data_IF_956636652691
#
_entry.id   IF_956636652691
#
_cell.length_a   1.000
_cell.length_b   1.000
_cell.length_c   1.000
_cell.angle_alpha   90.00
_cell.angle_beta   90.00
_cell.angle_gamma   90.00
#
_symmetry.space_group_name_H-M   'P 1'
#
loop_
_entity.id
_entity.type
_entity.pdbx_description
1 polymer ?
#
# COMPACT_ATOMS: atom_id res chain seq x y z
N UNK A 1 37.33 -7.18 -2.87
CA UNK A 1 36.83 -8.73 -4.26
C UNK A 1 36.99 -7.99 -5.81
N UNK A 2 36.01 -7.34 -6.29
CA UNK A 2 35.83 -7.12 -7.76
C UNK A 2 37.08 -6.21 -7.72
N UNK A 3 37.11 -4.88 -7.49
CA UNK A 3 37.97 -3.80 -7.73
C UNK A 3 39.32 -4.42 -7.06
N UNK A 4 39.83 -5.43 -6.82
CA UNK A 4 41.10 -6.16 -6.81
C UNK A 4 41.35 -7.17 -7.43
N UNK A 5 40.41 -7.37 -9.02
CA UNK A 5 40.68 -8.56 -10.48
C UNK A 5 39.74 -9.61 -10.11
N UNK A 6 39.42 -9.91 -8.67
CA UNK A 6 39.17 -11.10 -7.78
C UNK A 6 37.50 -11.73 -8.53
N UNK A 7 37.53 -12.66 -9.46
CA UNK A 7 35.63 -13.49 -9.16
C UNK A 7 35.27 -13.73 -8.29
N UNK A 8 33.89 -12.99 -8.33
CA UNK A 8 32.60 -12.93 -7.45
C UNK A 8 32.09 -14.23 -8.01
N UNK A 9 31.62 -15.30 -6.99
CA UNK A 9 30.74 -16.88 -7.56
C UNK A 9 29.41 -16.68 -6.16
N UNK A 10 28.42 -15.62 -6.51
CA UNK A 10 27.19 -15.32 -5.74
C UNK A 10 26.58 -17.30 -5.70
N UNK A 11 26.18 -17.78 -4.39
CA UNK A 11 25.25 -19.33 -4.15
C UNK A 11 24.05 -18.78 -3.98
N UNK A 12 22.94 -19.23 -4.98
CA UNK A 12 21.63 -18.72 -4.53
C UNK A 12 21.31 -19.66 -2.77
N UNK A 13 20.57 -18.95 -1.49
CA UNK A 13 20.38 -19.50 -0.63
C UNK A 13 19.16 -19.00 0.04
N UNK A 14 18.57 -19.25 1.46
CA UNK A 14 17.72 -18.55 2.49
C UNK A 14 17.85 -17.22 2.65
N UNK A 15 16.65 -16.44 2.19
CA UNK A 15 16.92 -15.30 2.80
C UNK A 15 15.61 -14.87 3.34
N UNK A 16 15.49 -14.00 4.67
CA UNK A 16 14.74 -13.66 5.17
C UNK A 16 13.66 -12.89 4.92
N UNK A 17 14.23 -11.66 3.88
CA UNK A 17 13.23 -10.84 3.25
C UNK A 17 12.37 -11.78 2.18
N UNK A 18 12.80 -12.56 1.16
CA UNK A 18 12.02 -13.42 0.03
C UNK A 18 11.23 -14.25 0.73
N UNK A 19 11.31 -14.82 1.78
CA UNK A 19 10.73 -15.98 2.69
C UNK A 19 9.51 -15.30 3.34
N UNK A 20 9.76 -13.73 4.06
CA UNK A 20 8.62 -13.33 5.06
C UNK A 20 7.51 -12.51 3.62
N UNK A 21 7.93 -12.48 2.40
CA UNK A 21 7.22 -11.45 1.29
C UNK A 21 6.47 -12.47 0.92
N UNK A 22 7.25 -14.03 0.69
CA UNK A 22 6.21 -15.27 0.22
C UNK A 22 5.18 -15.41 1.17
N UNK A 23 5.07 -14.67 2.60
CA UNK A 23 4.22 -15.45 3.71
C UNK A 23 3.28 -14.23 3.57
N UNK A 24 3.43 -12.81 3.46
CA UNK A 24 2.82 -11.53 3.94
C UNK A 24 1.51 -11.51 3.21
N UNK A 25 1.20 -12.17 1.75
CA UNK A 25 0.20 -11.99 1.28
C UNK A 25 -0.43 -10.87 0.60
N UNK A 26 0.53 -10.02 1.25
CA UNK A 26 0.47 -8.38 0.31
C UNK A 26 0.02 -8.12 -1.70
N UNK A 27 -1.41 -8.41 -1.55
CA UNK A 27 -1.88 -8.78 -2.91
C UNK A 27 -1.81 -7.17 -4.14
N UNK A 28 -1.38 -6.21 -3.28
CA UNK A 28 -1.58 -4.66 -3.92
C UNK A 28 0.13 -4.25 -4.65
N UNK A 29 0.99 -5.08 -3.83
CA UNK A 29 2.76 -4.77 -4.49
C UNK A 29 3.37 -5.42 -5.50
N UNK A 30 3.35 -4.81 -6.68
CA UNK A 30 3.97 -5.43 -7.74
C UNK A 30 5.85 -5.60 -7.46
N UNK A 31 6.33 -4.57 -6.84
CA UNK A 31 7.34 -4.37 -6.66
C UNK A 31 7.72 -3.96 -5.06
N UNK A 32 8.93 -4.63 -4.30
CA UNK A 32 8.91 -4.20 -3.04
C UNK A 32 10.15 -3.21 -2.97
N UNK A 33 10.70 -2.54 -1.39
CA UNK A 33 11.63 -2.57 -1.17
C UNK A 33 12.00 -2.71 0.23
N UNK A 34 13.62 -3.51 -0.09
CA UNK A 34 13.54 -3.62 1.53
C UNK A 34 14.72 -2.17 1.96
N UNK A 35 14.79 -2.08 3.26
CA UNK A 35 15.00 -1.29 3.95
C UNK A 35 15.94 -1.44 5.06
N UNK A 36 16.35 -2.44 5.39
CA UNK A 36 16.39 -3.10 6.84
C UNK A 36 16.13 -2.64 7.86
N UNK A 37 17.13 -2.10 9.10
CA UNK A 37 16.69 -1.68 10.16
C UNK A 37 16.35 0.24 9.94
N UNK A 38 15.53 0.69 10.32
CA UNK A 38 15.53 1.88 11.08
C UNK A 38 16.01 2.24 12.12
N UNK A 39 15.90 3.83 12.88
CA UNK A 39 17.07 4.57 13.04
C UNK A 39 16.39 3.71 14.99
N UNK A 40 17.32 3.69 16.10
CA UNK A 40 17.01 3.69 16.74
C UNK A 40 16.56 5.04 17.12
N UNK A 41 16.92 5.39 17.15
CA UNK A 41 16.44 7.10 18.07
C UNK A 41 15.29 7.29 17.35
N UNK A 42 14.19 7.73 18.53
CA UNK A 42 12.99 7.85 18.07
C UNK A 42 12.36 8.69 16.87
N UNK A 43 12.86 10.49 17.27
CA UNK A 43 12.59 10.90 16.28
C UNK A 43 13.31 10.69 14.58
N UNK A 44 14.17 10.20 14.43
CA UNK A 44 15.12 9.76 13.47
C UNK A 44 14.02 8.61 12.38
N UNK A 45 13.56 7.31 13.78
CA UNK A 45 12.73 6.59 13.06
C UNK A 45 11.37 7.54 12.55
N UNK A 46 11.05 7.88 13.47
CA UNK A 46 9.08 8.46 12.42
C UNK A 46 9.55 9.54 11.70
N UNK A 47 10.60 10.04 11.51
CA UNK A 47 10.79 10.95 10.33
C UNK A 47 10.92 9.88 9.21
N UNK A 48 11.88 8.73 9.22
CA UNK A 48 11.57 7.62 8.31
C UNK A 48 10.16 6.58 7.77
N UNK A 49 9.54 6.64 9.42
CA UNK A 49 8.02 5.87 8.94
C UNK A 49 7.12 6.94 8.46
N UNK A 50 7.21 8.18 8.37
CA UNK A 50 6.76 9.39 7.73
C UNK A 50 6.81 9.11 6.25
N UNK A 51 7.97 9.29 6.20
CA UNK A 51 8.73 8.95 4.42
C UNK A 51 7.83 7.33 3.91
N UNK A 52 7.90 6.51 4.75
CA UNK A 52 7.36 5.37 4.20
C UNK A 52 5.90 4.91 3.77
N UNK A 53 5.02 6.03 4.71
CA UNK A 53 4.01 6.00 4.87
C UNK A 53 3.09 6.47 3.42
N UNK A 54 4.18 7.32 2.98
CA UNK A 54 3.76 7.94 1.12
C UNK A 54 4.19 7.13 0.42
N UNK A 55 5.15 5.84 0.74
CA UNK A 55 5.12 5.02 -0.50
C UNK A 55 4.48 4.03 -0.98
N UNK A 56 4.52 3.86 -2.51
CA UNK A 56 3.62 3.00 -2.64
C UNK A 56 3.57 1.61 -2.69
N UNK A 57 4.70 1.01 -2.49
CA UNK A 57 5.35 0.23 -2.98
C UNK A 57 5.81 -1.12 -1.26
N UNK A 58 5.12 -2.20 -1.45
CA UNK A 58 5.90 -3.19 -0.20
C UNK A 58 7.35 -2.62 0.68
N UNK A 59 7.17 -2.72 1.74
CA UNK A 59 8.51 -2.21 2.27
C UNK A 59 8.77 -3.19 3.07
N UNK A 60 10.38 -4.09 3.41
CA UNK A 60 10.26 -4.89 4.03
C UNK A 60 10.92 -4.42 5.21
N UNK A 61 11.45 -4.40 6.61
CA UNK A 61 11.53 -3.86 7.63
C UNK A 61 12.98 -5.23 8.29
N UNK A 62 13.77 -4.85 9.22
CA UNK A 62 13.80 -6.34 10.30
C UNK A 62 14.07 -5.02 11.33
N UNK A 63 13.85 -5.93 12.60
CA UNK A 63 13.87 -5.37 13.79
C UNK A 63 14.41 -6.51 14.66
N UNK A 64 14.91 -5.99 15.53
CA UNK A 64 15.60 -6.72 16.82
C UNK A 64 14.44 -6.62 18.11
N UNK A 65 14.25 -7.61 19.43
CA UNK A 65 13.70 -8.10 20.10
C UNK A 65 12.92 -6.51 21.17
N UNK A 66 14.55 -6.13 21.41
CA UNK A 66 14.39 -4.92 22.48
C UNK A 66 13.73 -3.89 21.97
N UNK A 67 13.56 -3.84 20.30
CA UNK A 67 13.15 -2.79 20.12
C UNK A 67 11.66 -2.76 18.65
N UNK A 68 11.01 -3.85 19.12
CA UNK A 68 9.85 -4.06 18.12
C UNK A 68 8.96 -3.67 18.83
N UNK A 69 8.85 -3.39 20.10
CA UNK A 69 7.82 -2.46 21.04
C UNK A 69 7.81 -1.03 20.28
N UNK A 70 9.11 -1.02 20.42
CA UNK A 70 9.01 0.91 20.48
C UNK A 70 8.87 1.33 18.97
N UNK A 71 9.21 0.63 17.70
CA UNK A 71 8.79 0.25 15.99
C UNK A 71 7.04 0.14 16.38
N UNK A 72 6.57 -0.57 17.03
CA UNK A 72 4.73 -1.02 16.74
C UNK A 72 4.16 0.41 17.52
N UNK A 73 4.43 0.96 18.08
CA UNK A 73 3.88 2.28 18.87
C UNK A 73 4.63 3.35 17.69
N UNK A 74 5.41 3.51 17.10
CA UNK A 74 5.47 4.52 16.52
C UNK A 74 4.99 3.97 14.81
N UNK A 75 4.91 3.10 14.75
CA UNK A 75 3.79 2.21 13.15
C UNK A 75 2.41 3.06 13.18
N UNK A 76 2.04 2.07 14.77
CA UNK A 76 0.17 2.69 14.98
C UNK A 76 0.32 4.24 15.09
N UNK A 77 1.09 4.80 15.42
CA UNK A 77 1.35 6.46 15.48
C UNK A 77 1.15 7.29 14.03
N UNK A 78 2.15 6.90 13.28
CA UNK A 78 2.13 7.16 11.52
C UNK A 78 1.52 6.46 10.99
N UNK A 79 0.76 5.24 10.76
CA UNK A 79 0.14 4.66 9.86
C UNK A 79 -0.75 3.43 10.50
N UNK A 80 -1.95 4.10 10.82
CA UNK A 80 -2.62 2.98 12.02
C UNK A 80 -3.24 2.40 11.00
N UNK A 81 -3.63 2.51 9.95
CA UNK A 81 -4.50 1.71 9.21
C UNK A 81 -3.71 1.17 8.15
N UNK A 82 -1.97 1.01 8.02
CA UNK A 82 -1.61 0.31 6.95
C UNK A 82 -1.45 -1.30 8.26
N UNK A 83 -1.74 -2.09 6.48
CA UNK A 83 -1.73 -3.42 6.72
C UNK A 83 -0.03 -3.74 6.91
N UNK A 84 0.23 -4.76 7.83
CA UNK A 84 1.32 -4.98 7.55
C UNK A 84 1.36 -6.62 8.06
N UNK A 85 2.54 -7.31 7.75
CA UNK A 85 2.61 -8.72 8.29
C UNK A 85 4.14 -8.93 9.04
N UNK A 86 3.87 -9.54 10.34
CA UNK A 86 5.09 -9.49 11.36
C UNK A 86 5.04 -10.98 11.29
N UNK A 87 6.45 -11.16 10.65
CA UNK A 87 7.29 -12.70 10.62
C UNK A 87 8.17 -13.01 12.02
N UNK A 88 8.05 -13.85 12.59
CA UNK A 88 8.85 -13.82 14.23
C UNK A 88 9.37 -15.53 14.02
N UNK A 89 10.49 -15.62 14.05
CA UNK A 89 11.52 -16.71 14.30
C UNK A 89 11.35 -17.46 13.02
N UNK A 90 10.89 -16.65 11.96
CA UNK A 90 11.06 -17.64 10.77
C UNK A 90 12.14 -18.95 10.23
N UNK A 91 11.40 -19.97 10.04
CA UNK A 91 11.99 -21.49 9.61
C UNK A 91 12.28 -22.10 11.32
N UNK A 92 11.97 -21.78 12.40
CA UNK A 92 12.02 -22.34 13.67
C UNK A 92 10.88 -23.01 14.11
N UNK A 93 10.98 -23.37 15.29
CA UNK A 93 10.06 -24.05 15.98
C UNK A 93 8.68 -23.41 16.48
N UNK A 94 8.84 -21.94 16.78
CA UNK A 94 8.44 -21.10 17.36
C UNK A 94 7.89 -19.88 16.39
N UNK A 95 7.97 -20.57 14.70
CA UNK A 95 7.33 -19.54 13.73
C UNK A 95 6.09 -19.14 14.10
N UNK A 96 5.84 -17.55 13.81
CA UNK A 96 4.61 -17.01 13.63
C UNK A 96 4.85 -15.89 12.45
N UNK A 97 3.48 -15.86 11.44
CA UNK A 97 3.57 -15.25 10.19
C UNK A 97 2.08 -14.54 10.95
N UNK A 98 1.88 -12.98 11.34
CA UNK A 98 0.75 -12.25 11.33
C UNK A 98 0.32 -11.33 10.55
N UNK A 99 -0.91 -11.24 9.70
CA UNK A 99 -0.78 -10.17 9.23
C UNK A 99 -2.41 -9.25 9.99
N UNK A 100 -1.69 -7.78 10.19
CA UNK A 100 -2.83 -6.85 11.01
C UNK A 100 -2.42 -5.23 10.61
N UNK A 101 -3.54 -4.72 10.79
CA UNK A 101 -3.27 -3.28 10.92
C UNK A 101 -2.58 -2.30 11.66
N UNK A 102 -1.62 -1.79 11.26
CA UNK A 102 -0.55 -1.28 12.23
C UNK A 102 -0.97 -0.59 13.34
N UNK A 103 -2.17 -0.23 13.77
CA UNK A 103 -2.90 -0.02 15.01
C UNK A 103 -2.99 -1.10 16.14
N UNK A 104 -3.07 -2.33 15.76
CA UNK A 104 -3.47 -3.37 16.07
C UNK A 104 -2.22 -3.78 16.75
N UNK A 105 -1.14 -3.59 16.63
CA UNK A 105 0.54 -4.52 16.48
C UNK A 105 0.68 -4.30 17.86
N UNK A 106 0.40 -2.96 18.42
CA UNK A 106 1.34 -2.82 20.13
C UNK A 106 0.26 -4.08 21.04
N UNK A 107 -1.06 -3.78 20.35
CA UNK A 107 -1.94 -4.56 21.23
C UNK A 107 -1.45 -6.45 21.14
N UNK A 108 -1.38 -6.95 20.22
CA UNK A 108 -1.00 -7.89 19.58
C UNK A 108 -0.07 -8.54 20.43
N UNK A 109 1.50 -7.95 20.53
CA UNK A 109 2.70 -7.57 21.22
C UNK A 109 2.56 -7.93 22.43
N UNK A 110 1.86 -7.15 22.92
CA UNK A 110 1.28 -7.06 24.73
C UNK A 110 0.46 -7.95 25.08
N UNK A 111 -0.24 -9.02 24.29
CA UNK A 111 -0.99 -10.31 24.57
C UNK A 111 -0.48 -11.46 25.27
N UNK A 112 1.08 -11.55 24.87
CA UNK A 112 1.81 -12.44 25.20
C UNK A 112 3.77 -12.25 25.32
N UNK A 113 3.92 -12.11 26.46
CA UNK A 113 5.56 -11.69 26.62
C UNK A 113 6.36 -12.51 25.42
N UNK A 114 5.74 -13.74 24.79
CA UNK A 114 6.63 -14.67 24.12
C UNK A 114 6.97 -13.84 22.62
N UNK A 115 5.52 -12.85 22.47
CA UNK A 115 6.04 -12.46 21.19
C UNK A 115 6.75 -11.06 21.10
N UNK A 116 7.07 -10.78 21.83
CA UNK A 116 8.36 -9.70 22.35
C UNK A 116 9.79 -10.41 21.76
N UNK A 117 9.86 -11.43 21.89
CA UNK A 117 11.29 -12.85 21.84
C UNK A 117 11.74 -13.32 20.68
N UNK A 118 12.86 -12.77 19.71
CA UNK A 118 13.41 -13.71 18.98
C UNK A 118 13.97 -12.75 17.38
N UNK A 119 13.66 -12.97 16.47
CA UNK A 119 13.86 -12.05 15.18
C UNK A 119 12.63 -11.95 14.39
N UNK A 120 12.63 -10.72 14.16
CA UNK A 120 11.48 -10.31 13.57
C UNK A 120 11.73 -9.56 11.91
N UNK A 121 10.89 -9.77 11.25
CA UNK A 121 10.71 -9.28 9.91
C UNK A 121 9.58 -8.74 9.38
N UNK A 122 8.88 -7.26 9.53
CA UNK A 122 7.84 -6.61 9.29
C UNK A 122 7.70 -6.71 7.50
N UNK A 123 6.71 -7.31 7.11
CA UNK A 123 6.05 -6.24 5.53
C UNK A 123 5.00 -5.41 5.09
N UNK A 124 5.13 -4.19 5.45
CA UNK A 124 4.42 -3.04 5.26
C UNK A 124 4.04 -3.43 3.78
N UNK A 125 2.44 -3.51 3.82
CA UNK A 125 1.87 -3.86 2.85
C UNK A 125 1.90 -2.55 1.45
N UNK A 126 1.80 -3.04 0.56
CA UNK A 126 1.68 -1.13 -0.53
C UNK A 126 0.70 -0.65 0.26
N UNK A 127 0.44 0.17 -0.45
CA UNK A 127 -0.86 0.92 -0.35
C UNK A 127 -1.97 0.44 -1.66
N UNK A 128 -2.87 0.21 -1.58
CA UNK A 128 -3.67 -0.12 -2.09
C UNK A 128 -3.21 0.92 -3.81
N UNK A 129 -3.52 0.39 -4.43
CA UNK A 129 -3.63 1.35 -6.04
C UNK A 129 -4.83 2.68 -5.71
N UNK A 130 -4.68 3.73 -5.53
CA UNK A 130 -5.78 4.35 -5.24
C UNK A 130 -6.69 3.98 -6.22
N UNK A 131 -7.52 3.60 -5.90
CA UNK A 131 -8.72 2.70 -6.54
C UNK A 131 -8.79 3.98 -7.85
N UNK A 132 -8.44 3.13 -8.80
CA UNK A 132 -9.09 3.98 -10.28
C UNK A 132 -10.34 4.69 -9.93
N UNK A 133 -10.76 5.73 -8.99
CA UNK A 133 -10.96 6.98 -9.19
C UNK A 133 -9.78 6.99 -10.78
N UNK A 134 -10.67 6.56 -11.69
CA UNK A 134 -10.96 7.30 -13.45
C UNK A 134 -10.02 8.41 -13.72
N UNK A 135 -8.75 7.88 -13.94
CA UNK A 135 -7.74 8.74 -14.52
C UNK A 135 -8.45 10.22 -14.12
N UNK A 136 -7.50 11.22 -14.23
CA UNK A 136 -7.83 12.30 -13.88
C UNK A 136 -8.37 12.95 -14.65
N UNK A 137 -8.14 12.65 -16.25
CA UNK A 137 -8.99 12.79 -17.40
C UNK A 137 -10.97 12.69 -17.19
N UNK A 138 -11.05 11.24 -16.87
CA UNK A 138 -11.95 10.73 -16.70
C UNK A 138 -12.92 10.98 -15.57
N UNK A 139 -12.42 11.41 -14.27
CA UNK A 139 -12.76 12.15 -12.87
C UNK A 139 -13.29 13.73 -13.60
N UNK A 140 -12.45 14.10 -14.34
CA UNK A 140 -12.60 15.87 -14.93
C UNK A 140 -13.74 15.50 -16.13
N UNK A 141 -13.82 14.50 -17.03
CA UNK A 141 -15.25 14.34 -18.27
C UNK A 141 -15.93 13.84 -17.06
N UNK A 142 -16.36 12.80 -16.24
CA UNK A 142 -18.11 13.14 -15.65
C UNK A 142 -17.99 14.32 -14.72
N UNK A 143 -17.51 15.30 -14.28
CA UNK A 143 -17.63 16.41 -13.54
C UNK A 143 -18.36 17.80 -15.04
N UNK A 144 -17.73 17.44 -16.12
CA UNK A 144 -17.91 18.46 -16.70
C UNK A 144 -19.10 18.03 -17.76
N UNK A 145 -19.16 16.74 -18.00
CA UNK A 145 -20.55 15.78 -18.21
C UNK A 145 -22.00 16.41 -17.25
N UNK A 146 -21.70 16.01 -16.18
CA UNK A 146 -22.57 16.44 -15.20
C UNK A 146 -23.06 17.88 -15.05
N UNK A 147 -21.97 18.87 -15.51
CA UNK A 147 -22.82 20.29 -15.60
C UNK A 147 -23.56 20.85 -16.71
N UNK A 148 -22.77 20.64 -17.85
CA UNK A 148 -22.93 20.51 -18.99
C UNK A 148 -24.65 19.82 -19.27
N UNK A 149 -24.91 18.87 -19.21
CA UNK A 149 -25.98 18.10 -19.03
C UNK A 149 -26.92 18.64 -18.30
N UNK A 150 -26.96 19.10 -17.35
CA UNK A 150 -27.99 19.96 -17.18
C UNK A 150 -28.31 21.47 -17.28
N UNK A 151 -27.42 21.74 -18.55
CA UNK A 151 -27.54 23.66 -18.96
C UNK A 151 -28.02 23.14 -20.86
N UNK A 152 -27.56 21.92 -20.99
CA UNK A 152 -27.70 21.56 -22.66
C UNK A 152 -28.04 20.72 -23.01
N UNK A 153 -28.60 20.32 -24.45
CA UNK A 153 -29.57 18.98 -24.75
C UNK A 153 -28.16 17.93 -24.80
N UNK A 154 -28.69 16.87 -24.58
CA UNK A 154 -28.02 15.58 -24.54
C UNK A 154 -26.66 15.08 -25.21
N UNK A 155 -26.66 15.96 -26.73
CA UNK A 155 -25.71 15.14 -27.43
C UNK A 155 -25.01 16.53 -27.80
N UNK A 156 -24.89 17.84 -27.19
CA UNK A 156 -23.68 18.92 -27.09
C UNK A 156 -23.26 18.14 -25.89
N UNK A 157 -24.05 18.29 -24.67
CA UNK A 157 -22.84 17.87 -23.95
C UNK A 157 -22.10 16.92 -23.88
N UNK A 158 -22.78 15.63 -24.13
CA UNK A 158 -21.30 14.55 -25.07
C UNK A 158 -20.58 14.82 -25.79
N UNK A 159 -20.49 15.47 -26.72
CA UNK A 159 -19.75 16.17 -28.01
C UNK A 159 -19.04 17.33 -27.32
N UNK A 160 -19.38 18.06 -26.23
CA UNK A 160 -18.53 18.98 -25.83
C UNK A 160 -17.46 18.54 -24.57
N UNK A 161 -17.73 17.66 -24.15
CA UNK A 161 -17.09 16.83 -22.92
C UNK A 161 -15.98 16.24 -23.61
N UNK A 162 -16.58 15.08 -24.67
CA UNK A 162 -15.35 14.34 -25.54
C UNK A 162 -14.86 15.52 -26.22
N UNK A 163 -14.89 16.41 -26.48
CA UNK A 163 -14.09 17.39 -27.01
C UNK A 163 -12.63 17.74 -26.34
N UNK A 164 -13.08 18.43 -24.98
CA UNK A 164 -12.59 18.91 -23.67
C UNK A 164 -11.50 17.91 -22.58
N UNK A 165 -12.12 16.78 -22.97
CA UNK A 165 -11.23 15.47 -22.50
C UNK A 165 -10.61 14.34 -23.13
N UNK A 166 -10.61 14.05 -24.22
CA UNK A 166 -10.61 13.40 -25.26
C UNK A 166 -10.95 11.13 -24.57
N UNK A 167 -12.15 11.52 -23.83
CA UNK A 167 -13.06 11.04 -23.68
C UNK A 167 -13.81 10.17 -24.78
N UNK A 168 -13.43 8.64 -24.49
CA UNK A 168 -14.70 8.12 -25.55
C UNK A 168 -16.31 8.22 -25.65
N UNK A 169 -16.67 8.94 -27.05
CA UNK A 169 -18.27 9.46 -27.31
C UNK A 169 -19.60 8.48 -26.77
N UNK A 170 -19.34 7.28 -27.32
CA UNK A 170 -20.27 6.03 -26.86
C UNK A 170 -19.93 5.70 -25.19
N UNK A 171 -19.43 5.66 -24.32
CA UNK A 171 -19.50 5.87 -23.03
C UNK A 171 -20.17 7.07 -22.37
N UNK A 172 -19.57 8.08 -22.49
CA UNK A 172 -19.98 9.36 -22.25
C UNK A 172 -21.75 9.96 -22.48
N UNK A 173 -21.76 9.55 -23.63
CA UNK A 173 -23.61 9.01 -24.04
C UNK A 173 -24.51 8.08 -23.12
N UNK A 174 -23.89 7.19 -22.88
CA UNK A 174 -24.47 5.86 -22.33
C UNK A 174 -24.61 6.96 -20.63
N UNK A 175 -23.55 6.95 -20.06
CA UNK A 175 -23.44 8.06 -18.35
C UNK A 175 -24.40 9.47 -18.68
N UNK A 176 -24.71 10.03 -19.74
CA UNK A 176 -25.17 11.35 -19.85
C UNK A 176 -26.88 10.51 -19.94
N UNK A 177 -26.93 9.49 -20.54
CA UNK A 177 -28.29 9.11 -20.26
C UNK A 177 -28.68 8.44 -18.81
N UNK A 178 -27.82 8.12 -17.88
CA UNK A 178 -27.75 7.71 -16.80
C UNK A 178 -28.19 8.56 -15.55
N UNK A 179 -27.78 10.03 -15.88
CA UNK A 179 -27.49 11.08 -15.30
C UNK A 179 -29.36 12.07 -15.35
N UNK A 180 -29.57 11.35 -16.54
CA UNK A 180 -30.92 12.23 -17.20
C UNK A 180 -32.06 11.55 -16.49
N UNK A 181 -31.92 10.44 -16.06
CA UNK A 181 -33.01 9.18 -15.69
C UNK A 181 -32.90 9.27 -14.39
N UNK A 182 -31.60 9.83 -13.29
CA UNK A 182 -31.79 9.49 -12.12
C UNK A 182 -31.78 8.22 -11.29
N UNK A 183 -30.92 7.81 -12.15
CA UNK A 183 -30.91 6.26 -11.58
C UNK A 183 -29.86 6.25 -10.77
N UNK A 184 -29.23 5.83 -9.77
CA UNK A 184 -28.09 5.63 -8.41
C UNK A 184 -26.75 4.60 -9.35
N UNK A 185 -26.09 5.17 -9.34
CA UNK A 185 -24.52 4.75 -9.60
C UNK A 185 -24.11 3.58 -9.06
N UNK A 186 -23.83 2.35 -9.65
CA UNK A 186 -23.96 0.92 -9.07
C UNK A 186 -22.60 1.31 -7.35
N UNK A 187 -22.05 2.58 -7.47
CA UNK A 187 -21.00 3.20 -6.43
C UNK A 187 -21.63 3.50 -5.16
N UNK A 188 -23.33 3.35 -5.20
CA UNK A 188 -23.63 3.56 -3.85
C UNK A 188 -24.40 2.22 -3.05
N UNK A 189 -24.16 1.54 -2.97
CA UNK A 189 -24.19 -0.18 -3.08
C UNK A 189 -23.47 -0.96 -1.87
#
# INVERSE_FOLDING_TARGET
MRAAGHRVLPLPGPSSVTTALSAAGDTQGEDFRFVGFLSSKAVERTAQLRELATRPETTVLFEAPHRIAALAGALAEVMPARSLSLCRELTKQFEHVETLDAEALPGWLAADPHRLRGEFVLVLHALPAAAAEDSPMIASAERLLRTLVAALPLKQAVALTAEATGAPRNALYERALQLRSGAPTEDDA
#
